data_IF_782022319140
#
_entry.id   IF_782022319140
#
_cell.length_a   1.000
_cell.length_b   1.000
_cell.length_c   1.000
_cell.angle_alpha   90.00
_cell.angle_beta   90.00
_cell.angle_gamma   90.00
#
_symmetry.space_group_name_H-M   'P 1'
#
loop_
_entity.id
_entity.type
_entity.pdbx_description
1 polymer ?
#
# COMPACT_ATOMS: atom_id res chain seq x y z
N UNK A 1 -1.21 -1.55 27.09
CA UNK A 1 0.33 -1.93 26.70
C UNK A 1 -0.08 -2.94 25.29
N UNK A 2 -1.49 -3.51 25.00
CA UNK A 2 -1.72 -4.28 23.53
C UNK A 2 -1.73 -3.15 22.58
N UNK A 3 -2.10 -2.18 22.30
CA UNK A 3 -2.09 -0.83 21.66
C UNK A 3 -0.85 -0.96 20.83
N UNK A 4 0.08 -0.69 21.57
CA UNK A 4 1.55 -0.06 21.20
C UNK A 4 2.31 -1.28 20.56
N UNK A 5 2.22 -3.00 21.00
CA UNK A 5 2.14 -3.59 20.42
C UNK A 5 1.76 -4.14 19.31
N UNK A 6 0.28 -3.77 19.00
CA UNK A 6 -0.79 -4.00 17.51
C UNK A 6 -0.06 -3.03 16.52
N UNK A 7 0.36 -1.74 16.84
CA UNK A 7 0.98 -0.38 15.87
C UNK A 7 2.54 -1.00 15.64
N UNK A 8 3.13 -1.26 16.56
CA UNK A 8 4.22 -1.40 16.02
C UNK A 8 4.70 -2.98 15.53
N UNK A 9 3.86 -3.80 15.44
CA UNK A 9 3.57 -4.96 14.87
C UNK A 9 2.87 -4.71 13.43
N UNK A 10 2.03 -3.72 13.11
CA UNK A 10 1.36 -3.28 11.93
C UNK A 10 2.35 -2.44 11.30
N UNK A 11 3.42 -1.94 11.87
CA UNK A 11 4.72 -1.25 11.27
C UNK A 11 5.59 -1.90 11.00
N UNK A 12 5.83 -2.69 11.76
CA UNK A 12 6.91 -3.84 11.93
C UNK A 12 6.69 -4.75 10.49
N UNK A 13 5.29 -5.43 10.79
CA UNK A 13 5.21 -6.35 9.61
C UNK A 13 4.58 -5.33 8.03
N UNK A 14 4.47 -4.51 8.21
CA UNK A 14 4.46 -3.42 6.98
C UNK A 14 6.01 -3.22 6.41
N UNK A 15 7.12 -3.11 7.37
CA UNK A 15 8.29 -2.92 7.28
C UNK A 15 9.09 -4.69 6.74
N UNK A 16 8.33 -5.45 7.37
CA UNK A 16 9.29 -6.63 6.86
C UNK A 16 8.28 -7.39 5.51
N UNK A 17 7.33 -7.07 5.22
CA UNK A 17 6.36 -7.15 3.76
C UNK A 17 6.82 -6.19 2.73
N UNK A 18 7.64 -5.11 3.17
CA UNK A 18 8.08 -4.05 2.05
C UNK A 18 9.95 -4.80 1.82
N UNK A 19 10.32 -5.23 3.19
CA UNK A 19 11.77 -5.83 2.77
C UNK A 19 12.34 -6.87 2.60
N UNK A 20 11.45 -8.13 2.79
CA UNK A 20 11.65 -9.51 2.84
C UNK A 20 11.69 -9.54 1.12
N UNK A 21 12.53 -9.20 0.00
CA UNK A 21 12.24 -9.69 -1.31
C UNK A 21 13.35 -10.00 -1.76
N UNK A 22 14.11 -9.99 -1.22
CA UNK A 22 15.69 -10.35 -1.73
C UNK A 22 16.39 -11.99 -0.49
N UNK A 23 16.05 -12.95 -0.99
CA UNK A 23 16.59 -13.93 -0.48
C UNK A 23 17.65 -14.10 0.19
N UNK A 24 18.14 -15.47 1.38
CA UNK A 24 18.85 -16.93 0.96
C UNK A 24 19.12 -17.14 2.20
N UNK A 25 18.91 -19.05 2.22
CA UNK A 25 19.31 -19.91 2.71
C UNK A 25 20.40 -19.64 3.39
N UNK A 26 20.13 -20.40 4.74
CA UNK A 26 21.03 -21.39 5.34
C UNK A 26 20.54 -22.06 6.41
N UNK A 27 20.69 -23.74 6.76
CA UNK A 27 20.45 -24.43 7.71
C UNK A 27 21.41 -24.32 9.06
N UNK A 28 21.49 -24.60 10.31
CA UNK A 28 21.62 -26.05 10.36
C UNK A 28 21.70 -25.69 12.24
N UNK A 29 21.34 -26.95 12.71
CA UNK A 29 21.64 -27.76 14.42
C UNK A 29 20.78 -27.52 15.83
N UNK A 30 20.24 -28.26 15.74
CA UNK A 30 19.90 -29.26 17.15
C UNK A 30 19.59 -28.64 18.52
N UNK A 31 18.95 -29.22 19.60
CA UNK A 31 18.45 -30.78 19.72
C UNK A 31 17.66 -30.40 21.39
N UNK A 32 17.22 -31.15 22.27
CA UNK A 32 15.80 -31.11 22.85
C UNK A 32 15.80 -30.95 24.15
N UNK A 33 14.64 -31.13 24.82
CA UNK A 33 14.46 -31.60 26.40
C UNK A 33 13.80 -30.72 27.16
N UNK A 34 12.39 -31.15 27.92
CA UNK A 34 11.68 -32.10 28.37
C UNK A 34 10.44 -31.73 28.47
N UNK A 35 9.36 -33.04 28.25
CA UNK A 35 8.11 -32.87 28.78
C UNK A 35 7.88 -32.34 30.25
N UNK A 36 7.04 -31.11 30.86
CA UNK A 36 5.96 -31.62 32.16
C UNK A 36 4.89 -30.60 32.03
N UNK A 37 4.31 -31.96 32.43
CA UNK A 37 2.71 -31.08 32.14
C UNK A 37 2.14 -30.84 33.50
N UNK A 38 2.05 -29.51 33.60
CA UNK A 38 1.08 -28.94 34.98
C UNK A 38 -0.12 -27.60 34.59
N UNK A 39 -1.04 -28.34 34.78
CA UNK A 39 -2.70 -27.62 34.86
C UNK A 39 -2.26 -26.66 36.59
N UNK A 40 -2.02 -25.23 35.18
CA UNK A 40 -2.30 -24.27 36.77
C UNK A 40 -2.84 -22.50 36.04
N UNK A 41 -4.36 -22.48 35.98
CA UNK A 41 -4.90 -21.08 36.19
C UNK A 41 -3.85 -20.09 35.69
N UNK A 42 -4.39 -19.61 34.47
CA UNK A 42 -3.25 -18.49 33.59
C UNK A 42 -4.04 -17.34 33.66
N UNK A 43 -5.03 -16.56 35.12
CA UNK A 43 -5.16 -15.28 34.99
C UNK A 43 -5.61 -14.63 36.38
N UNK A 44 -4.48 -14.91 37.04
CA UNK A 44 -3.80 -14.29 38.54
C UNK A 44 -2.85 -13.78 38.40
N UNK A 45 -3.11 -12.52 37.23
CA UNK A 45 -1.58 -11.75 36.64
C UNK A 45 -2.07 -10.21 37.35
N UNK A 46 -1.32 -10.49 38.83
CA UNK A 46 -0.81 -9.46 40.00
C UNK A 46 -1.26 -8.11 40.08
N UNK A 47 -2.39 -7.44 40.47
CA UNK A 47 -3.09 -6.64 40.78
C UNK A 47 -2.04 -5.08 41.01
N UNK A 48 -0.46 -5.28 40.93
CA UNK A 48 0.05 -4.07 41.89
C UNK A 48 1.35 -4.05 40.39
N UNK A 49 0.78 -3.67 39.14
CA UNK A 49 1.39 -2.82 38.38
C UNK A 49 0.66 -1.46 37.57
N UNK A 50 0.52 -0.62 38.39
CA UNK A 50 -0.22 0.53 37.96
C UNK A 50 -0.02 1.55 39.31
N UNK A 51 1.26 2.46 38.77
CA UNK A 51 1.60 3.73 38.49
C UNK A 51 0.54 3.97 37.68
N UNK A 52 -0.35 5.22 37.74
CA UNK A 52 -1.74 5.12 37.11
C UNK A 52 -1.23 6.15 35.77
N UNK A 53 -1.94 5.91 34.58
CA UNK A 53 -1.81 7.35 33.85
C UNK A 53 -1.21 8.06 33.07
N UNK A 54 -0.14 7.55 32.66
CA UNK A 54 1.08 8.15 31.94
C UNK A 54 1.19 8.03 30.61
N UNK A 55 1.17 6.35 30.31
CA UNK A 55 1.49 5.75 28.85
C UNK A 55 0.29 6.09 27.77
N UNK A 56 -0.52 6.04 27.95
CA UNK A 56 -1.66 6.33 26.89
C UNK A 56 -2.25 7.31 25.85
N UNK A 57 -1.72 8.71 26.67
CA UNK A 57 -1.14 10.41 26.31
C UNK A 57 -0.25 10.34 25.43
N UNK A 58 0.32 9.57 25.35
CA UNK A 58 1.61 9.75 24.37
C UNK A 58 1.72 9.11 23.36
N UNK A 59 0.49 7.83 23.25
CA UNK A 59 0.07 7.49 21.86
C UNK A 59 -0.63 8.13 20.95
N UNK A 60 -1.71 8.91 21.58
CA UNK A 60 -2.52 9.78 21.03
C UNK A 60 -1.88 11.43 20.40
N UNK A 61 -1.02 11.85 21.57
CA UNK A 61 -0.47 12.71 21.01
C UNK A 61 1.45 12.66 20.08
N UNK A 62 1.35 11.23 20.23
CA UNK A 62 3.07 11.09 18.71
C UNK A 62 1.67 10.84 17.47
N UNK A 63 0.40 10.45 17.89
CA UNK A 63 -0.24 10.25 16.32
C UNK A 63 -0.74 11.64 16.15
N UNK A 64 -1.29 12.22 16.78
CA UNK A 64 -1.51 13.53 16.52
C UNK A 64 -0.47 14.37 16.10
N UNK A 65 0.96 14.06 16.51
CA UNK A 65 1.81 15.04 15.80
C UNK A 65 2.10 14.54 14.79
N UNK A 66 2.06 13.34 14.86
CA UNK A 66 2.68 12.52 12.93
C UNK A 66 1.20 13.33 12.27
N UNK A 67 0.33 13.46 12.50
CA UNK A 67 -1.00 13.32 11.91
C UNK A 67 -1.14 15.17 11.27
N UNK A 68 -0.64 15.73 12.40
CA UNK A 68 -0.41 17.43 12.26
C UNK A 68 1.18 17.77 11.18
N UNK A 69 1.85 16.88 11.69
CA UNK A 69 3.29 16.64 10.99
C UNK A 69 2.76 16.74 9.38
N UNK A 70 2.17 15.52 9.33
CA UNK A 70 1.30 15.26 7.64
C UNK A 70 0.81 16.39 7.46
N UNK A 71 -0.18 16.78 7.91
CA UNK A 71 -1.16 18.25 7.50
C UNK A 71 -0.54 19.19 7.45
N UNK A 72 0.30 20.07 8.26
CA UNK A 72 1.16 21.08 8.50
C UNK A 72 2.61 21.11 7.11
N UNK A 73 3.08 19.89 7.31
CA UNK A 73 4.18 19.86 6.16
C UNK A 73 3.18 19.16 4.75
N UNK A 74 1.96 19.00 4.86
CA UNK A 74 1.22 18.19 3.48
C UNK A 74 1.42 19.33 2.71
N UNK A 75 1.66 20.75 2.61
CA UNK A 75 1.92 21.83 1.67
C UNK A 75 3.54 21.23 1.45
N UNK A 76 4.21 21.34 2.45
CA UNK A 76 5.91 21.32 2.39
C UNK A 76 6.36 20.24 1.93
N UNK A 77 5.65 19.20 2.11
CA UNK A 77 5.76 17.31 1.81
C UNK A 77 5.45 17.72 0.02
N UNK A 78 4.42 18.05 -0.24
CA UNK A 78 4.19 18.21 -2.04
C UNK A 78 5.45 19.59 -2.32
N UNK A 79 5.85 20.61 -1.55
CA UNK A 79 6.72 21.50 -1.74
C UNK A 79 8.56 20.52 -1.78
N UNK A 80 8.55 19.47 -1.19
CA UNK A 80 9.47 18.56 -1.72
C UNK A 80 9.54 18.00 -2.60
N UNK A 81 8.60 17.56 -2.93
CA UNK A 81 8.53 17.08 -4.76
C UNK A 81 8.26 18.67 -5.29
N UNK A 82 8.37 19.59 -4.98
CA UNK A 82 7.71 21.35 -5.52
C UNK A 82 9.27 21.42 -6.53
N UNK A 83 8.77 20.93 -8.03
CA UNK A 83 8.77 21.96 -8.72
C UNK A 83 7.82 21.19 -9.54
N UNK A 84 6.52 20.95 -9.26
CA UNK A 84 5.55 20.78 -9.27
C UNK A 84 4.33 21.88 -9.98
N UNK A 85 4.43 23.06 -10.11
CA UNK A 85 3.86 23.97 -9.99
C UNK A 85 2.54 24.61 -10.96
N UNK A 86 2.62 23.43 -11.97
CA UNK A 86 2.09 24.03 -13.32
C UNK A 86 1.48 22.89 -14.07
N UNK A 87 0.92 21.51 -13.50
CA UNK A 87 0.14 20.87 -14.04
C UNK A 87 -0.52 19.34 -12.70
N UNK A 88 -1.30 20.43 -11.83
CA UNK A 88 -1.89 19.48 -10.58
C UNK A 88 -3.20 18.93 -10.98
N UNK A 89 -3.71 18.81 -11.72
CA UNK A 89 -5.06 18.35 -11.65
C UNK A 89 -5.14 17.27 -11.58
N UNK A 90 -4.48 15.84 -12.14
CA UNK A 90 -4.36 14.50 -12.10
C UNK A 90 -3.69 13.49 -10.72
N UNK A 91 -2.32 14.36 -10.30
CA UNK A 91 -1.65 13.85 -9.19
C UNK A 91 -2.14 14.21 -8.26
N UNK A 92 -2.88 15.63 -7.83
CA UNK A 92 -3.99 15.77 -7.08
C UNK A 92 -4.39 14.59 -6.78
N UNK A 93 -5.17 14.08 -7.10
CA UNK A 93 -6.19 12.96 -7.16
C UNK A 93 -5.38 11.22 -6.34
N UNK A 94 -4.98 10.56 -6.87
CA UNK A 94 -3.84 9.85 -5.64
C UNK A 94 -3.13 9.89 -4.72
N UNK A 95 -2.61 11.33 -4.76
CA UNK A 95 -2.07 12.01 -3.26
C UNK A 95 -3.45 12.28 -2.59
N UNK A 96 -4.53 12.48 -3.07
CA UNK A 96 -5.93 12.51 -1.98
C UNK A 96 -6.27 11.38 -1.60
N UNK A 97 -6.22 10.56 -2.54
CA UNK A 97 -6.41 9.32 -2.26
C UNK A 97 -5.57 8.30 -0.90
N UNK A 98 -4.39 8.35 -1.04
CA UNK A 98 -3.07 8.24 -0.08
C UNK A 98 -3.90 9.32 1.33
N UNK A 99 -3.49 10.59 1.00
CA UNK A 99 -4.11 11.10 2.34
C UNK A 99 -5.11 10.78 2.91
N UNK A 100 -6.50 10.10 1.94
CA UNK A 100 -7.48 10.11 2.78
C UNK A 100 -7.66 8.49 3.38
N UNK A 101 -6.92 7.81 2.88
CA UNK A 101 -6.51 6.61 2.82
C UNK A 101 -6.18 6.54 4.34
N UNK A 102 -4.56 7.31 4.93
CA UNK A 102 -3.68 7.53 5.99
C UNK A 102 -4.89 8.63 6.81
N UNK A 103 -5.62 8.78 6.77
CA UNK A 103 -6.50 9.46 7.96
C UNK A 103 -7.70 8.68 8.08
N UNK A 104 -8.08 7.74 7.23
CA UNK A 104 -8.97 6.89 7.76
C UNK A 104 -7.93 5.72 8.82
N UNK A 105 -7.09 5.55 8.40
CA UNK A 105 -6.09 4.25 9.16
C UNK A 105 -6.11 5.40 10.65
N UNK A 106 -5.64 6.84 10.73
CA UNK A 106 -5.88 7.24 11.31
C UNK A 106 -6.84 7.37 12.52
N UNK A 107 -7.59 7.81 12.34
CA UNK A 107 -9.51 7.74 12.80
C UNK A 107 -9.17 6.16 13.46
N UNK A 108 -9.77 4.70 12.61
CA UNK A 108 -9.60 3.62 13.29
C UNK A 108 -8.65 3.00 14.41
N UNK A 109 -7.33 4.06 14.14
CA UNK A 109 -6.47 3.47 14.91
C UNK A 109 -6.87 4.44 16.58
N UNK A 110 -7.08 5.78 16.07
CA UNK A 110 -7.83 6.66 18.01
C UNK A 110 -9.12 5.86 18.23
N UNK A 111 -10.00 5.24 17.42
CA UNK A 111 -11.04 4.72 17.56
C UNK A 111 -11.16 3.38 18.60
N UNK A 112 -9.64 2.49 18.21
CA UNK A 112 -9.71 1.17 18.80
C UNK A 112 -9.16 1.84 19.78
N UNK A 113 -7.80 2.53 20.15
CA UNK A 113 -7.36 3.11 21.60
C UNK A 113 -8.23 3.81 22.23
N UNK A 114 -9.20 4.72 21.68
CA UNK A 114 -10.12 5.08 22.71
C UNK A 114 -10.89 4.51 23.17
N UNK A 115 -11.84 3.39 22.26
CA UNK A 115 -12.72 2.38 23.17
C UNK A 115 -12.24 1.29 23.77
N UNK A 116 -10.92 0.90 23.73
CA UNK A 116 -10.03 0.19 25.22
C UNK A 116 -9.84 1.19 26.31
N UNK A 117 -9.66 2.24 26.50
CA UNK A 117 -9.14 3.02 27.09
C UNK A 117 -10.84 3.81 28.19
N UNK A 118 -12.07 3.66 27.18
CA UNK A 118 -13.20 4.55 27.30
C UNK A 118 -14.06 3.93 28.28
N UNK A 119 -13.98 2.30 28.64
CA UNK A 119 -14.67 1.37 28.73
C UNK A 119 -16.21 1.48 28.50
N UNK A 120 -16.23 2.28 27.15
CA UNK A 120 -17.69 2.62 26.54
C UNK A 120 -17.83 1.42 25.17
N UNK A 121 -18.98 0.84 25.37
CA UNK A 121 -19.59 -0.14 24.97
C UNK A 121 -19.73 0.17 23.44
N UNK A 122 -20.58 1.69 23.08
CA UNK A 122 -20.90 2.04 22.34
C UNK A 122 -19.75 2.34 20.85
N UNK A 123 -18.45 2.75 21.76
CA UNK A 123 -17.10 3.20 20.73
C UNK A 123 -16.66 1.58 20.34
N UNK A 124 -16.87 0.77 21.24
CA UNK A 124 -16.18 -0.52 20.72
C UNK A 124 -17.07 -1.34 19.74
N UNK A 125 -18.47 -1.00 20.14
CA UNK A 125 -18.91 -1.78 19.36
C UNK A 125 -18.59 -0.81 17.27
N UNK A 126 -18.87 0.14 17.76
CA UNK A 126 -18.76 1.17 16.39
C UNK A 126 -17.08 0.71 15.98
N UNK A 127 -15.98 0.45 16.65
CA UNK A 127 -14.76 0.06 16.14
C UNK A 127 -15.18 -1.24 15.11
N UNK A 128 -15.88 -2.38 16.10
CA UNK A 128 -16.17 -3.71 15.45
C UNK A 128 -16.99 -3.53 14.29
N UNK A 129 -17.74 -2.94 14.13
CA UNK A 129 -18.41 -2.60 12.89
C UNK A 129 -17.99 -2.52 11.39
N UNK A 130 -16.91 -1.02 11.63
CA UNK A 130 -16.27 -0.57 10.49
C UNK A 130 -15.26 -1.59 10.37
N UNK A 131 -14.46 -2.22 11.42
CA UNK A 131 -13.59 -3.77 11.01
C UNK A 131 -14.02 -4.68 9.49
N UNK A 132 -15.52 -4.97 10.57
CA UNK A 132 -16.42 -5.81 9.93
C UNK A 132 -16.61 -5.53 8.49
N UNK A 133 -17.14 -3.89 8.20
CA UNK A 133 -17.65 -3.64 6.92
C UNK A 133 -16.26 -3.45 6.10
N UNK A 134 -14.52 -3.30 6.41
CA UNK A 134 -13.73 -3.20 5.78
C UNK A 134 -13.19 -4.72 5.39
N UNK A 135 -13.38 -6.00 6.10
CA UNK A 135 -13.38 -7.22 5.87
C UNK A 135 -13.92 -7.87 4.69
N UNK A 136 -15.59 -7.34 4.74
CA UNK A 136 -16.16 -7.77 3.94
C UNK A 136 -15.76 -7.15 2.79
N UNK A 137 -15.46 -5.67 2.62
CA UNK A 137 -14.86 -4.97 1.53
C UNK A 137 -13.69 -5.47 0.68
N UNK A 138 -12.94 -5.84 1.70
CA UNK A 138 -11.62 -6.76 1.17
C UNK A 138 -11.87 -8.01 0.38
N UNK A 139 -12.70 -8.89 1.29
CA UNK A 139 -13.68 -10.31 0.16
C UNK A 139 -14.14 -10.02 -1.17
N UNK A 140 -14.72 -8.86 -1.14
CA UNK A 140 -15.84 -8.46 -2.20
C UNK A 140 -14.49 -8.00 -3.09
N UNK A 141 -13.32 -7.12 -2.93
CA UNK A 141 -11.90 -6.91 -3.65
C UNK A 141 -11.39 -7.98 -4.37
N UNK A 142 -11.36 -8.87 -3.40
CA UNK A 142 -10.65 -10.40 -3.83
C UNK A 142 -11.43 -11.15 -4.50
N UNK A 143 -12.71 -11.42 -4.44
CA UNK A 143 -13.17 -11.91 -5.61
C UNK A 143 -13.58 -11.28 -6.84
N UNK A 144 -13.61 -9.91 -7.01
CA UNK A 144 -13.60 -9.61 -8.07
C UNK A 144 -12.71 -9.25 -8.85
N UNK A 145 -11.35 -9.13 -8.21
CA UNK A 145 -9.89 -9.31 -8.66
C UNK A 145 -9.32 -10.85 -9.36
N UNK A 146 -10.09 -11.84 -8.85
CA UNK A 146 -9.75 -12.88 -8.99
C UNK A 146 -10.73 -13.07 -10.47
N UNK A 147 -12.13 -13.00 -10.46
CA UNK A 147 -13.03 -13.28 -11.80
C UNK A 147 -12.95 -12.01 -12.62
N UNK A 148 -12.21 -10.91 -12.69
CA UNK A 148 -13.20 -9.65 -13.53
C UNK A 148 -11.62 -9.29 -14.47
N UNK A 149 -10.26 -10.13 -13.75
CA UNK A 149 -9.14 -9.31 -14.11
C UNK A 149 -9.12 -9.15 -15.80
N UNK A 150 -9.77 -10.07 -16.71
CA UNK A 150 -9.79 -9.77 -18.73
C UNK A 150 -10.76 -8.27 -18.20
N UNK A 151 -11.71 -7.98 -17.96
CA UNK A 151 -12.81 -7.12 -17.71
C UNK A 151 -12.22 -5.33 -17.17
N UNK A 152 -11.37 -5.67 -16.44
CA UNK A 152 -10.52 -4.40 -15.76
C UNK A 152 -9.44 -4.29 -16.54
N UNK A 153 -8.99 -5.21 -17.17
CA UNK A 153 -8.13 -4.63 -18.32
C UNK A 153 -9.19 -3.73 -19.74
N UNK A 154 -10.02 -3.96 -19.63
CA UNK A 154 -10.49 -3.26 -21.00
C UNK A 154 -10.93 -2.13 -20.18
N UNK A 155 -11.56 -2.15 -19.29
CA UNK A 155 -11.94 -0.67 -18.43
C UNK A 155 -10.58 0.28 -18.13
N UNK A 156 -9.78 -0.69 -17.68
CA UNK A 156 -8.38 0.47 -17.40
C UNK A 156 -7.63 0.89 -18.62
N UNK A 157 -7.85 0.08 -20.31
CA UNK A 157 -7.46 0.68 -21.45
C UNK A 157 -7.97 1.95 -21.54
N UNK A 158 -9.25 2.20 -21.70
CA UNK A 158 -10.45 3.42 -21.84
C UNK A 158 -9.87 4.15 -21.11
N UNK A 159 -9.85 3.99 -19.60
CA UNK A 159 -9.47 5.44 -19.07
C UNK A 159 -7.82 5.88 -18.93
N UNK A 160 -6.86 4.77 -19.00
CA UNK A 160 -5.54 5.19 -18.93
C UNK A 160 -4.82 5.62 -20.35
N UNK A 161 -5.22 5.14 -21.27
CA UNK A 161 -4.62 5.11 -22.62
C UNK A 161 -4.77 6.91 -23.47
N UNK A 162 -6.42 7.04 -22.91
CA UNK A 162 -6.50 8.54 -22.95
C UNK A 162 -5.79 9.32 -22.35
N UNK A 163 -5.72 9.24 -20.77
CA UNK A 163 -4.76 10.01 -19.73
C UNK A 163 -3.13 9.99 -20.66
N UNK A 164 -2.68 8.74 -20.87
CA UNK A 164 -1.33 9.12 -21.65
C UNK A 164 -1.11 9.95 -22.62
N UNK A 165 -1.97 10.00 -23.79
CA UNK A 165 -2.37 10.93 -24.90
C UNK A 165 -2.58 12.69 -24.54
N UNK A 166 -3.00 12.40 -23.31
CA UNK A 166 -3.72 13.69 -23.22
C UNK A 166 -1.89 14.55 -22.26
N UNK A 167 -1.54 14.01 -21.66
CA UNK A 167 -0.94 14.58 -20.28
C UNK A 167 0.43 13.74 -19.88
N UNK A 168 0.80 12.78 -21.00
CA UNK A 168 2.04 12.40 -21.35
C UNK A 168 3.23 13.03 -21.71
N UNK A 169 4.23 14.18 -21.28
CA UNK A 169 5.16 14.96 -22.19
C UNK A 169 4.54 16.24 -21.59
N UNK A 170 3.26 16.89 -20.98
CA UNK A 170 2.41 17.59 -21.05
C UNK A 170 2.68 18.11 -19.52
N UNK A 171 2.66 17.33 -18.69
CA UNK A 171 1.84 16.61 -17.13
C UNK A 171 3.39 16.69 -16.67
N UNK A 172 4.48 17.51 -16.07
CA UNK A 172 5.92 17.10 -15.76
C UNK A 172 5.67 15.51 -14.80
N UNK A 173 4.55 15.77 -13.60
CA UNK A 173 4.29 14.62 -12.77
C UNK A 173 3.49 13.27 -13.59
N UNK A 174 2.73 13.46 -14.33
CA UNK A 174 2.55 12.28 -15.16
C UNK A 174 3.40 11.69 -15.73
N UNK A 175 4.24 12.29 -16.81
CA UNK A 175 5.36 11.60 -17.12
C UNK A 175 6.18 11.00 -16.17
N UNK A 176 6.64 11.78 -15.04
CA UNK A 176 7.75 11.04 -14.15
C UNK A 176 7.04 9.88 -13.14
N UNK A 177 5.55 9.60 -12.87
CA UNK A 177 5.20 8.52 -12.32
C UNK A 177 5.10 6.96 -13.24
N UNK A 178 5.13 8.36 -14.85
CA UNK A 178 4.57 6.56 -15.57
C UNK A 178 6.12 6.51 -16.00
N UNK A 179 7.19 7.47 -15.83
CA UNK A 179 8.80 6.75 -16.32
C UNK A 179 8.90 5.61 -14.91
N UNK A 180 8.92 6.60 -13.81
CA UNK A 180 9.25 5.20 -12.73
C UNK A 180 8.40 4.34 -12.95
N UNK A 181 7.14 4.05 -13.13
CA UNK A 181 6.45 2.84 -13.70
C UNK A 181 7.12 2.07 -14.56
N UNK A 182 7.75 2.38 -15.69
CA UNK A 182 8.18 1.84 -17.02
C UNK A 182 9.51 1.52 -16.40
N UNK A 183 10.19 1.88 -15.79
CA UNK A 183 11.75 1.76 -15.11
C UNK A 183 11.51 0.60 -14.44
N UNK A 184 10.66 0.41 -13.39
CA UNK A 184 10.73 -0.38 -12.10
C UNK A 184 9.36 -1.44 -12.60
N UNK A 185 8.86 -1.34 -13.47
CA UNK A 185 8.55 -2.86 -14.17
C UNK A 185 9.44 -3.51 -15.55
N UNK A 186 9.87 -2.93 -16.26
CA UNK A 186 10.48 -2.86 -17.45
C UNK A 186 9.86 -2.76 -19.05
N UNK A 187 8.86 -2.18 -18.40
CA UNK A 187 7.93 -2.09 -19.53
C UNK A 187 7.33 -0.92 -19.99
N UNK A 188 6.71 -0.81 -21.40
CA UNK A 188 6.47 0.41 -21.58
C UNK A 188 4.88 0.83 -22.41
N UNK A 189 4.39 1.71 -21.91
CA UNK A 189 2.91 2.20 -22.41
C UNK A 189 2.00 0.93 -21.23
N UNK A 190 0.84 1.86 -21.80
CA UNK A 190 -0.31 0.31 -20.47
C UNK A 190 -0.44 -0.77 -21.36
N UNK A 191 -0.48 -0.51 -22.82
CA UNK A 191 -0.50 -1.89 -23.63
C UNK A 191 0.99 -1.87 -24.55
N UNK A 192 1.65 -0.75 -25.23
CA UNK A 192 2.29 -0.74 -25.83
C UNK A 192 3.14 0.47 -26.36
N UNK A 193 3.80 0.61 -27.00
CA UNK A 193 4.72 2.29 -27.67
C UNK A 193 3.44 3.02 -28.23
N UNK A 194 2.69 2.35 -28.89
CA UNK A 194 1.86 2.71 -29.82
C UNK A 194 0.91 3.73 -28.59
N UNK A 195 0.84 4.00 -27.55
CA UNK A 195 -0.04 4.68 -26.28
C UNK A 195 0.34 6.18 -26.59
N UNK A 196 1.43 6.16 -26.55
CA UNK A 196 2.18 7.47 -26.56
C UNK A 196 2.20 7.83 -28.27
N UNK A 197 1.39 7.74 -29.11
CA UNK A 197 1.40 8.27 -30.82
C UNK A 197 0.31 9.60 -30.14
N UNK A 198 0.48 10.38 -30.72
CA UNK A 198 -0.14 11.91 -30.41
C UNK A 198 -0.12 12.38 -29.13
N UNK A 199 0.61 11.79 -28.39
CA UNK A 199 0.96 12.50 -27.07
C UNK A 199 1.71 13.80 -27.21
N UNK A 200 1.90 14.68 -26.27
CA UNK A 200 2.73 15.81 -26.32
C UNK A 200 4.13 15.80 -26.09
N UNK A 201 4.35 14.51 -25.60
CA UNK A 201 6.15 14.04 -25.73
C UNK A 201 6.48 13.56 -26.87
N UNK A 202 5.32 12.77 -28.08
CA UNK A 202 5.89 12.44 -29.14
C UNK A 202 5.52 13.61 -29.97
N UNK A 203 4.59 14.26 -29.69
CA UNK A 203 4.78 15.66 -30.50
C UNK A 203 5.91 16.83 -30.89
N UNK A 204 6.36 16.93 -29.80
CA UNK A 204 7.44 17.54 -29.43
C UNK A 204 8.52 16.84 -29.46
N UNK A 205 9.34 15.61 -29.66
CA UNK A 205 10.09 15.06 -29.74
C UNK A 205 10.44 14.21 -30.96
N UNK A 206 9.38 13.70 -31.73
CA UNK A 206 8.75 13.07 -32.58
C UNK A 206 9.98 11.44 -32.47
N UNK A 207 10.08 11.05 -31.54
CA UNK A 207 10.25 9.96 -30.69
C UNK A 207 9.49 9.49 -29.34
N UNK A 208 9.58 8.02 -29.21
CA UNK A 208 8.94 7.20 -28.18
C UNK A 208 9.84 7.67 -27.05
N UNK A 209 9.25 6.70 -25.41
CA UNK A 209 9.88 7.34 -24.42
C UNK A 209 11.32 6.17 -24.52
N UNK A 210 12.39 6.46 -23.92
CA UNK A 210 13.48 5.63 -24.05
C UNK A 210 13.21 4.15 -23.58
N UNK A 211 12.27 4.10 -22.48
CA UNK A 211 11.71 2.68 -22.13
C UNK A 211 11.15 1.56 -22.87
N UNK A 212 10.62 2.14 -23.79
CA UNK A 212 10.25 1.37 -25.44
C UNK A 212 11.28 1.12 -26.05
N UNK A 213 12.39 1.31 -26.21
CA UNK A 213 13.51 0.86 -26.84
C UNK A 213 14.63 0.24 -26.03
N UNK A 214 14.61 0.14 -24.68
CA UNK A 214 15.91 -0.22 -24.21
C UNK A 214 15.11 -1.46 -23.25
N UNK A 215 15.60 -2.62 -23.49
CA UNK A 215 15.62 -3.70 -22.99
C UNK A 215 16.18 -4.05 -20.94
N UNK A 216 16.56 -2.83 -20.86
CA UNK A 216 17.65 -2.87 -19.38
C UNK A 216 16.71 -1.24 -18.93
N UNK A 217 16.05 -1.40 -17.94
CA UNK A 217 15.50 -0.14 -17.73
C UNK A 217 16.18 1.09 -16.91
N UNK A 218 17.58 1.09 -17.37
CA UNK A 218 18.48 2.03 -17.10
C UNK A 218 18.55 3.34 -17.94
N UNK A 219 17.48 3.40 -18.50
CA UNK A 219 17.43 4.97 -19.19
C UNK A 219 18.35 5.64 -19.77
N UNK A 220 18.83 4.89 -19.96
CA UNK A 220 20.26 5.53 -20.93
C UNK A 220 20.56 5.01 -22.21
N UNK A 221 19.31 5.33 -23.10
CA UNK A 221 19.45 5.74 -24.51
C UNK A 221 20.02 6.71 -24.73
N UNK A 222 21.57 5.80 -25.48
CA UNK A 222 22.49 6.89 -26.01
C UNK A 222 21.97 7.47 -27.18
N UNK A 223 20.68 6.97 -27.79
CA UNK A 223 19.96 7.42 -29.27
C UNK A 223 18.34 7.84 -28.80
N UNK A 224 18.00 7.87 -30.14
CA UNK A 224 16.39 8.62 -30.25
C UNK A 224 15.70 7.50 -30.55
N UNK A 225 14.78 6.85 -29.52
CA UNK A 225 13.50 5.84 -29.89
C UNK A 225 12.54 6.44 -30.95
N UNK A 226 12.83 5.84 -32.00
CA UNK A 226 11.98 5.74 -32.92
C UNK A 226 11.07 4.93 -33.26
N UNK A 227 10.25 4.55 -34.19
CA UNK A 227 9.55 4.10 -34.39
C UNK A 227 9.82 2.55 -34.78
N UNK A 228 10.47 2.87 -35.76
CA UNK A 228 11.29 1.74 -35.97
C UNK A 228 11.77 0.55 -34.69
N UNK A 229 13.25 0.97 -33.78
CA UNK A 229 13.11 0.52 -33.07
C UNK A 229 12.04 0.18 -31.71
N UNK A 230 11.34 1.35 -31.81
CA UNK A 230 10.22 0.70 -30.59
C UNK A 230 9.39 -0.69 -31.15
N UNK A 231 9.18 -0.85 -32.48
CA UNK A 231 8.67 -2.04 -33.21
C UNK A 231 9.98 -3.07 -33.04
N UNK A 232 11.16 -2.91 -33.07
CA UNK A 232 12.25 -3.97 -33.08
C UNK A 232 12.44 -4.56 -31.55
N UNK A 233 12.64 -3.90 -30.69
CA UNK A 233 12.74 -3.90 -29.39
C UNK A 233 11.62 -5.15 -28.83
N UNK A 234 10.45 -5.23 -29.18
CA UNK A 234 9.24 -5.64 -28.73
C UNK A 234 8.89 -6.05 -27.14
N UNK A 235 8.76 -4.67 -26.86
CA UNK A 235 8.60 -4.46 -25.01
C UNK A 235 7.08 -4.54 -24.67
N UNK A 236 7.05 -5.28 -23.51
CA UNK A 236 5.72 -5.54 -22.85
C UNK A 236 5.02 -4.61 -22.64
N UNK A 237 3.49 -4.49 -22.78
CA UNK A 237 2.85 -3.27 -21.87
C UNK A 237 2.67 -3.41 -20.30
N UNK A 238 2.81 -2.16 -19.92
CA UNK A 238 3.21 -2.27 -18.56
C UNK A 238 2.11 -3.06 -17.56
N UNK A 239 1.01 -2.84 -17.82
CA UNK A 239 -0.88 -3.92 -17.56
C UNK A 239 -0.31 -4.93 -17.49
N UNK A 240 0.58 -5.96 -18.80
CA UNK A 240 0.63 -7.00 -18.84
C UNK A 240 1.95 -7.45 -17.60
N UNK A 241 2.88 -6.90 -17.47
CA UNK A 241 4.14 -6.74 -16.97
C UNK A 241 3.80 -7.14 -15.29
N UNK A 242 2.77 -5.97 -15.12
CA UNK A 242 2.55 -6.00 -13.77
C UNK A 242 1.82 -7.29 -13.28
N UNK A 243 0.74 -8.08 -14.70
CA UNK A 243 0.29 -8.97 -13.97
C UNK A 243 0.89 -9.76 -13.82
N UNK A 244 2.14 -10.27 -14.93
CA UNK A 244 2.76 -11.35 -14.97
C UNK A 244 3.98 -11.55 -13.46
N UNK A 245 4.17 -10.33 -12.99
CA UNK A 245 4.82 -10.03 -11.41
C UNK A 245 3.97 -10.22 -10.85
N UNK A 246 2.67 -10.05 -10.39
CA UNK A 246 1.83 -10.12 -9.25
C UNK A 246 1.76 -11.90 -9.17
N UNK A 247 1.66 -12.46 -10.62
CA UNK A 247 1.16 -13.78 -10.47
C UNK A 247 2.76 -14.78 -10.33
N UNK A 248 3.75 -14.20 -10.51
CA UNK A 248 4.92 -15.08 -9.99
C UNK A 248 5.47 -15.05 -8.81
N UNK A 249 5.13 -13.41 -7.81
CA UNK A 249 5.30 -13.17 -6.49
C UNK A 249 3.82 -13.54 -5.58
N UNK A 250 2.71 -14.66 -6.40
CA UNK A 250 1.34 -14.89 -6.21
C UNK A 250 1.42 -15.42 -4.64
N UNK A 251 2.35 -15.95 -4.17
CA UNK A 251 2.85 -16.27 -3.11
C UNK A 251 2.94 -15.26 -1.46
N UNK A 252 3.84 -14.31 -2.64
CA UNK A 252 3.95 -13.23 -1.29
C UNK A 252 3.02 -12.09 -1.20
N UNK A 253 2.40 -11.97 -2.29
CA UNK A 253 1.06 -11.30 -2.28
C UNK A 253 -0.26 -11.88 -1.46
N UNK A 254 -0.40 -12.58 -1.82
CA UNK A 254 -1.68 -13.77 -1.21
C UNK A 254 -0.94 -13.56 0.32
N UNK A 255 0.38 -13.98 0.94
CA UNK A 255 0.99 -14.12 2.14
C UNK A 255 0.19 -12.23 3.07
N UNK A 256 0.96 -11.65 2.07
CA UNK A 256 0.53 -10.07 2.79
C UNK A 256 -1.11 -10.00 2.83
N UNK A 257 -1.75 -10.30 2.20
CA UNK A 257 -3.56 -10.16 2.25
C UNK A 257 -4.18 -10.85 3.10
N UNK A 258 -3.21 -12.16 3.60
CA UNK A 258 -3.74 -13.07 4.29
C UNK A 258 -3.34 -12.91 5.49
N UNK A 259 -2.48 -12.15 6.02
CA UNK A 259 -2.00 -11.47 7.31
C UNK A 259 -2.76 -10.32 7.87
N UNK A 260 -2.86 -9.14 6.38
CA UNK A 260 -3.75 -8.06 7.18
C UNK A 260 -5.37 -8.64 7.35
N UNK A 261 -5.85 -9.43 6.77
CA UNK A 261 -7.22 -10.32 7.27
C UNK A 261 -7.05 -11.06 8.16
N UNK A 262 -5.87 -11.75 9.09
CA UNK A 262 -5.50 -12.29 10.01
C UNK A 262 -5.87 -11.09 11.55
N UNK A 263 -5.04 -10.34 11.08
CA UNK A 263 -5.12 -9.25 11.72
C UNK A 263 -6.13 -8.12 12.01
N UNK A 264 -7.32 -8.23 11.36
CA UNK A 264 -8.27 -7.50 11.28
C UNK A 264 -9.59 -8.91 11.99
N UNK A 265 -9.62 -9.99 11.93
CA UNK A 265 -10.27 -10.96 12.47
C UNK A 265 -9.70 -10.88 14.14
N UNK A 266 -8.37 -10.61 14.52
CA UNK A 266 -7.66 -10.93 15.64
C UNK A 266 -8.40 -9.28 16.15
N UNK A 267 -8.52 -8.57 15.59
CA UNK A 267 -8.89 -7.22 16.10
C UNK A 267 -10.48 -7.08 16.88
N UNK A 268 -11.17 -7.66 15.78
CA UNK A 268 -12.99 -7.93 15.84
C UNK A 268 -12.82 -8.89 17.05
N UNK A 269 -11.82 -10.34 17.03
CA UNK A 269 -12.31 -10.93 18.17
C UNK A 269 -11.92 -10.23 19.88
N UNK A 270 -10.49 -9.15 19.84
CA UNK A 270 -10.90 -8.74 21.21
C UNK A 270 -11.39 -7.47 21.28
N UNK A 271 -11.87 -6.72 20.24
CA UNK A 271 -13.38 -6.18 20.48
C UNK A 271 -14.78 -6.82 21.02
N UNK A 272 -14.96 -7.63 20.49
CA UNK A 272 -16.11 -8.72 21.38
C UNK A 272 -15.75 -9.07 22.78
N UNK A 273 -14.38 -9.33 23.01
CA UNK A 273 -13.88 -9.74 24.43
C UNK A 273 -14.00 -8.73 24.94
N UNK A 274 -13.74 -8.07 24.93
CA UNK A 274 -13.78 -6.61 25.54
C UNK A 274 -15.34 -5.69 25.66
N UNK A 275 -15.76 -6.21 24.78
CA UNK A 275 -17.51 -5.38 24.82
C UNK A 275 -18.32 -6.67 26.02
N UNK A 276 -17.91 -7.65 25.72
CA UNK A 276 -18.55 -8.65 26.70
C UNK A 276 -18.32 -8.67 28.44
N UNK A 277 -16.83 -8.09 28.47
CA UNK A 277 -16.48 -8.41 29.96
C UNK A 277 -16.40 -6.79 30.19
N UNK A 278 -17.37 -5.80 29.44
CA UNK A 278 -17.30 -4.36 29.98
C UNK A 278 -18.87 -4.39 30.82
N UNK A 279 -18.98 -4.05 32.08
CA UNK A 279 -20.37 -4.16 33.01
C UNK A 279 -21.07 -3.11 32.47
#
# INVERSE_FOLDING_TARGET
MQCFGFIKTMMILFNFLIFDGQGTERRDAQRPQSRESASSNPYSFNKHVLPKTLGGKLCGVALLAVGIWVSVDGPSFLKIFGPLSSSAMQFVNVGYFLIAAGAILFALGFLGCYGAHSENKCALMMFFLILLLIFIAEVAAAVVALVYTTMAEHFLTLLVVPAIKQDYGSQKDFTQVWNSTMAGLGCCGFNNYTDFEGSPYFLKNHTFPPYCCSNSGNGTATEACTEERAKDNIVQGCFSQLLYDLRANAVTVGGVAAGIGALELAAMIVSMYLYCNLK
#
